data_IF_274859014605
#
_entry.id   IF_274859014605
#
_cell.length_a   1.000
_cell.length_b   1.000
_cell.length_c   1.000
_cell.angle_alpha   90.00
_cell.angle_beta   90.00
_cell.angle_gamma   90.00
#
_symmetry.space_group_name_H-M   'P 1'
#
loop_
_entity.id
_entity.type
_entity.pdbx_description
1 polymer ?
#
# COMPACT_ATOMS: atom_id res chain seq x y z
N UNK A 1 15.90 17.45 -24.25
CA UNK A 1 14.50 16.67 -23.58
C UNK A 1 15.28 15.70 -22.42
N UNK A 2 14.60 16.00 -21.21
CA UNK A 2 15.51 14.54 -20.28
C UNK A 2 14.90 13.15 -20.51
N UNK A 3 16.10 12.34 -21.31
CA UNK A 3 15.03 11.15 -21.08
C UNK A 3 15.05 10.20 -19.80
N UNK A 4 13.99 10.55 -18.60
CA UNK A 4 14.19 10.01 -17.30
C UNK A 4 13.77 8.50 -17.95
N UNK A 5 14.51 8.07 -17.51
CA UNK A 5 14.29 6.21 -17.76
C UNK A 5 12.82 5.69 -17.09
N UNK A 6 11.49 5.95 -17.48
CA UNK A 6 10.15 5.07 -16.87
C UNK A 6 10.51 3.99 -16.47
N UNK A 7 10.37 3.67 -15.38
CA UNK A 7 10.16 2.23 -14.85
C UNK A 7 9.07 2.05 -14.74
N UNK A 8 8.03 0.85 -15.21
CA UNK A 8 6.55 0.62 -14.93
C UNK A 8 6.59 -0.14 -13.91
N UNK A 9 6.88 -0.14 -12.49
CA UNK A 9 6.48 -0.93 -11.71
C UNK A 9 5.38 -1.75 -11.26
N UNK A 10 5.35 -3.21 -11.30
CA UNK A 10 4.44 -3.46 -11.08
C UNK A 10 4.27 -4.41 -10.17
N UNK A 11 3.06 -4.62 -9.45
CA UNK A 11 3.11 -5.43 -8.36
C UNK A 11 2.78 -6.73 -8.44
N UNK A 12 4.04 -7.72 -7.80
CA UNK A 12 3.61 -9.28 -7.99
C UNK A 12 2.07 -9.59 -7.66
N UNK A 13 1.74 -10.70 -8.10
CA UNK A 13 0.01 -10.91 -7.70
C UNK A 13 -0.02 -11.16 -6.06
N UNK A 14 0.71 -11.29 -5.61
CA UNK A 14 0.53 -11.92 -3.96
C UNK A 14 0.55 -10.72 -3.66
N UNK A 15 0.92 -9.49 -3.74
CA UNK A 15 0.67 -8.41 -2.72
C UNK A 15 -0.38 -7.86 -3.29
N UNK A 16 -0.69 -8.01 -4.61
CA UNK A 16 -2.44 -7.57 -5.06
C UNK A 16 -3.33 -8.43 -4.06
N UNK A 17 -3.35 -9.48 -3.82
CA UNK A 17 -4.29 -10.87 -3.06
C UNK A 17 -4.17 -9.80 -1.87
N UNK A 18 -3.16 -9.59 -0.86
CA UNK A 18 -2.89 -9.03 0.16
C UNK A 18 -3.71 -7.54 0.90
N UNK A 19 -3.40 -6.65 -0.33
CA UNK A 19 -4.37 -5.37 -0.71
C UNK A 19 -5.47 -5.57 -0.74
N UNK A 20 -6.08 -6.53 -1.52
CA UNK A 20 -7.67 -6.84 -1.73
C UNK A 20 -8.25 -7.41 -0.48
N UNK A 21 -7.40 -8.51 0.29
CA UNK A 21 -7.77 -9.33 1.23
C UNK A 21 -7.99 -7.96 2.29
N UNK A 22 -7.25 -6.85 2.67
CA UNK A 22 -6.78 -5.74 3.38
C UNK A 22 -7.97 -4.82 3.17
N UNK A 23 -8.57 -4.92 1.88
CA UNK A 23 -9.32 -3.88 1.52
C UNK A 23 -10.94 -4.42 1.96
N UNK A 24 -10.96 -5.67 1.63
CA UNK A 24 -12.39 -6.26 2.19
C UNK A 24 -12.63 -6.51 3.65
N UNK A 25 -11.32 -6.39 4.90
CA UNK A 25 -11.29 -6.94 5.88
C UNK A 25 -11.93 -5.31 6.53
N UNK A 26 -11.07 -4.33 6.43
CA UNK A 26 -11.95 -3.13 6.53
C UNK A 26 -13.05 -2.57 5.64
N UNK A 27 -13.60 -2.66 5.27
CA UNK A 27 -15.10 -2.78 4.63
C UNK A 27 -15.80 -3.52 5.08
N UNK A 28 -15.58 -5.08 5.99
CA UNK A 28 -16.54 -5.47 6.98
C UNK A 28 -16.09 -4.71 8.49
N UNK A 29 -15.28 -4.20 8.41
CA UNK A 29 -14.97 -3.56 10.01
C UNK A 29 -15.84 -1.90 9.79
N UNK A 30 -15.72 -1.42 9.23
CA UNK A 30 -16.56 -0.32 9.46
C UNK A 30 -17.97 -0.03 8.43
N UNK A 31 -18.24 -1.02 7.65
CA UNK A 31 -19.06 -1.06 6.74
C UNK A 31 -19.19 0.16 5.10
N UNK A 32 -17.93 0.30 5.54
CA UNK A 32 -17.70 1.49 4.29
C UNK A 32 -16.60 0.76 2.95
N UNK A 33 -17.09 0.94 1.69
CA UNK A 33 -16.50 -0.22 0.56
C UNK A 33 -14.90 0.85 0.44
N UNK A 34 -14.11 0.21 0.31
CA UNK A 34 -12.76 0.72 -0.05
C UNK A 34 -12.15 -0.15 -0.90
N UNK A 35 -11.89 1.40 -1.85
CA UNK A 35 -11.11 0.56 -3.16
C UNK A 35 -9.08 0.03 -3.39
N UNK A 36 -9.23 -0.57 -3.58
CA UNK A 36 -7.78 -1.25 -4.06
C UNK A 36 -6.88 -0.13 -3.74
N UNK A 37 -6.80 1.29 -4.23
CA UNK A 37 -6.01 2.16 -4.58
C UNK A 37 -5.89 2.83 -3.31
N UNK A 38 -7.16 3.22 -2.64
CA UNK A 38 -7.10 3.72 -1.04
C UNK A 38 -6.73 2.72 0.16
N UNK A 39 -6.77 1.42 -0.20
CA UNK A 39 -6.07 0.01 0.89
C UNK A 39 -4.38 -0.21 0.72
N UNK A 40 -4.10 0.19 -0.79
CA UNK A 40 -2.75 0.29 -0.76
C UNK A 40 -2.16 1.33 -0.53
N UNK A 41 -2.84 2.92 -0.33
CA UNK A 41 -2.05 3.90 0.04
C UNK A 41 -1.90 4.15 1.61
N UNK A 42 -3.15 3.20 2.25
CA UNK A 42 -3.02 3.52 3.76
C UNK A 42 -1.71 2.11 4.30
N UNK A 43 -1.91 1.09 3.25
CA UNK A 43 -0.58 0.07 3.38
C UNK A 43 0.70 0.80 3.59
N UNK A 44 0.95 1.43 2.25
CA UNK A 44 2.28 2.41 2.25
C UNK A 44 2.80 2.99 2.93
N UNK A 45 1.75 4.06 3.83
CA UNK A 45 1.76 4.87 4.77
C UNK A 45 2.20 4.71 6.36
N UNK A 46 1.54 3.64 6.66
CA UNK A 46 1.08 2.60 7.88
C UNK A 46 2.91 1.80 7.68
N UNK A 47 3.65 1.51 6.97
CA UNK A 47 4.61 0.67 5.93
C UNK A 47 6.11 2.01 6.33
N UNK A 48 5.53 3.36 6.23
CA UNK A 48 6.08 3.62 6.04
C UNK A 48 6.90 4.45 7.30
N UNK A 49 5.93 4.62 8.23
CA UNK A 49 5.66 5.01 9.38
C UNK A 49 6.34 3.91 10.56
N UNK A 50 6.47 2.81 10.16
CA UNK A 50 6.71 1.60 10.64
C UNK A 50 8.54 1.57 10.63
N UNK A 51 8.57 1.63 9.90
CA UNK A 51 10.09 1.65 8.71
C UNK A 51 10.78 3.60 9.39
N UNK A 52 10.48 3.99 9.49
CA UNK A 52 10.83 5.72 9.94
C UNK A 52 10.94 5.91 11.54
N UNK A 53 10.10 4.94 12.20
CA UNK A 53 10.03 4.64 13.81
C UNK A 53 11.14 4.02 13.93
N UNK A 54 11.62 2.64 13.39
CA UNK A 54 12.30 1.94 13.57
C UNK A 54 14.00 2.48 13.03
N UNK A 55 13.88 3.42 12.18
CA UNK A 55 15.69 3.99 11.66
C UNK A 55 15.57 4.88 12.49
N UNK A 56 14.65 5.96 13.11
CA UNK A 56 14.89 6.84 14.33
C UNK A 56 15.18 6.58 15.23
N UNK A 57 15.27 5.27 15.42
CA UNK A 57 15.56 4.96 16.82
C UNK A 57 16.80 4.61 16.80
N UNK A 58 18.05 4.31 15.81
CA UNK A 58 19.47 4.11 16.03
C UNK A 58 19.93 5.35 16.22
#
# INVERSE_FOLDING_TARGET
MANTPTVTMRLPPELIERIDAYAARVAKQTGVEVSRTAAMKALVQTGLEVKEKEAGKQ
#
